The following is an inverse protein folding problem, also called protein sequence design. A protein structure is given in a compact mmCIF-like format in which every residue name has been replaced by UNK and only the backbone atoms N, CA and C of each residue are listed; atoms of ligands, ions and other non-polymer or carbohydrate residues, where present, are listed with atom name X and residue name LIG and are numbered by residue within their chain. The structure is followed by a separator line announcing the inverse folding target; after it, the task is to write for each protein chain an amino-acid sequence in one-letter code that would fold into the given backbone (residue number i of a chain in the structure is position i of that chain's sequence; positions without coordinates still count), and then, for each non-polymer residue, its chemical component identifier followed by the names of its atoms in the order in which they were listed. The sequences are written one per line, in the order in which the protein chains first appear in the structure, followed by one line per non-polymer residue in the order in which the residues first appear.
data_IF_468896395723
#
_entry.id   IF_468896395723
#
_cell.length_a   1.000
_cell.length_b   1.000
_cell.length_c   1.000
_cell.angle_alpha   90.00
_cell.angle_beta   90.00
_cell.angle_gamma   90.00
#
_symmetry.space_group_name_H-M   'P 1'
#
loop_
_entity.id
_entity.type
_entity.pdbx_description
1 polymer ?
#
# COMPACT_ATOMS: atom_id res chain seq x y z
N UNK A 1 84.54 47.11 27.73
CA UNK A 1 84.53 45.42 27.41
C UNK A 1 83.31 45.00 27.71
N UNK A 2 82.61 44.56 26.99
CA UNK A 2 82.80 43.95 25.44
C UNK A 2 81.53 42.68 25.39
N UNK A 3 79.87 43.41 25.21
CA UNK A 3 78.60 42.47 25.08
C UNK A 3 79.10 41.28 23.63
N UNK A 4 78.96 39.80 24.08
CA UNK A 4 78.71 39.57 22.51
C UNK A 4 76.70 38.80 22.76
N UNK A 5 75.90 38.80 22.55
CA UNK A 5 74.96 38.38 22.54
C UNK A 5 74.50 37.74 21.05
N UNK A 6 74.77 35.96 20.78
CA UNK A 6 74.74 35.72 20.12
C UNK A 6 73.08 35.45 19.43
N UNK A 7 72.34 36.16 18.49
CA UNK A 7 70.89 35.76 18.27
C UNK A 7 70.75 35.19 17.10
N UNK A 8 70.23 33.87 17.98
CA UNK A 8 69.91 32.96 16.94
C UNK A 8 68.34 33.14 16.49
N UNK A 9 68.51 32.85 14.83
CA UNK A 9 67.33 33.46 13.67
C UNK A 9 66.87 32.48 14.02
N UNK A 10 65.52 32.06 13.84
CA UNK A 10 64.74 31.12 13.59
C UNK A 10 64.14 30.70 12.02
N UNK A 11 64.39 29.43 12.08
CA UNK A 11 64.30 28.88 10.65
C UNK A 11 62.95 28.67 10.40
N UNK A 12 61.68 29.46 9.52
CA UNK A 12 61.01 28.97 9.35
C UNK A 12 60.89 27.85 7.85
N UNK A 13 60.31 27.11 8.36
CA UNK A 13 59.63 25.94 7.77
C UNK A 13 58.87 25.93 7.29
N UNK A 14 58.36 26.12 5.88
CA UNK A 14 57.40 26.05 5.05
C UNK A 14 57.17 24.52 4.91
N UNK A 15 56.00 24.07 5.38
CA UNK A 15 55.35 22.86 5.06
C UNK A 15 54.37 23.25 3.82
N UNK A 16 55.15 22.82 2.88
CA UNK A 16 54.31 22.30 1.15
C UNK A 16 53.67 21.46 1.53
N UNK A 17 52.36 21.67 1.94
CA UNK A 17 51.17 20.35 1.68
C UNK A 17 50.69 20.40 0.30
N UNK A 18 51.24 19.10 0.10
CA UNK A 18 50.76 18.47 -1.12
C UNK A 18 49.35 18.04 -1.08
N UNK A 19 48.76 18.75 -1.41
CA UNK A 19 47.31 18.06 -1.66
C UNK A 19 47.45 16.89 -3.42
N UNK A 20 47.13 15.84 -2.44
CA UNK A 20 47.29 14.60 -3.35
C UNK A 20 45.94 14.77 -4.02
N UNK A 21 46.04 15.16 -5.09
CA UNK A 21 44.51 15.28 -6.03
C UNK A 21 43.77 13.47 -5.84
N UNK A 22 43.42 13.57 -5.02
CA UNK A 22 42.26 12.07 -4.86
C UNK A 22 41.73 12.04 -6.54
N UNK A 23 42.04 11.51 -7.27
CA UNK A 23 41.16 11.30 -8.60
C UNK A 23 40.39 10.13 -8.45
N UNK A 24 38.95 11.12 -7.87
CA UNK A 24 37.55 10.37 -7.93
C UNK A 24 37.56 9.07 -9.36
N UNK A 25 38.07 7.76 -8.64
CA UNK A 25 37.32 6.99 -9.91
C UNK A 25 36.10 6.88 -9.61
N UNK A 26 35.50 7.37 -11.10
CA UNK A 26 34.12 7.17 -10.95
C UNK A 26 33.91 6.01 -11.31
N UNK A 27 32.90 5.39 -10.16
CA UNK A 27 32.33 3.81 -9.89
C UNK A 27 31.53 4.13 -11.43
N UNK A 28 31.60 2.41 -11.74
CA UNK A 28 30.83 2.11 -13.17
C UNK A 28 29.65 2.41 -12.72
N UNK A 29 28.43 3.19 -13.53
CA UNK A 29 27.45 3.28 -13.60
C UNK A 29 26.40 2.42 -13.15
N UNK A 30 26.80 0.67 -14.24
CA UNK A 30 26.25 -0.22 -14.43
C UNK A 30 25.92 -0.73 -12.63
N UNK A 31 27.25 -0.59 -11.85
CA UNK A 31 27.41 -0.84 -10.27
C UNK A 31 26.37 -0.49 -9.52
N UNK A 32 26.58 1.06 -9.61
CA UNK A 32 25.25 1.96 -8.79
C UNK A 32 24.32 1.26 -9.33
N UNK A 33 23.55 1.11 -10.46
CA UNK A 33 22.36 0.81 -10.41
C UNK A 33 21.58 -0.45 -10.29
N UNK A 34 23.03 -1.60 -9.79
CA UNK A 34 22.17 -3.07 -9.39
C UNK A 34 22.42 -2.89 -8.01
N UNK A 35 22.48 -2.41 -7.79
CA UNK A 35 22.57 -1.75 -6.02
C UNK A 35 21.48 -1.29 -5.86
N UNK A 36 20.68 -0.20 -6.63
CA UNK A 36 19.70 0.35 -6.24
C UNK A 36 18.23 -0.26 -6.66
N UNK A 37 18.47 -1.28 -7.75
CA UNK A 37 17.30 -2.55 -8.13
C UNK A 37 17.56 -3.81 -7.67
N UNK A 38 18.00 -3.79 -6.70
CA UNK A 38 18.11 -5.26 -5.93
C UNK A 38 16.99 -5.19 -5.10
N UNK A 39 16.79 -6.54 -5.17
CA UNK A 39 15.35 -7.50 -4.81
C UNK A 39 15.45 -8.19 -4.06
N UNK A 40 14.77 -8.44 -3.15
CA UNK A 40 14.78 -9.26 -2.17
C UNK A 40 14.74 -10.98 -2.68
N UNK A 41 15.72 -11.54 -2.52
CA UNK A 41 15.36 -13.04 -3.39
C UNK A 41 14.46 -13.89 -2.38
N UNK A 42 13.22 -14.46 -2.99
CA UNK A 42 12.49 -15.18 -2.04
C UNK A 42 13.04 -15.99 -0.97
N UNK A 43 14.30 -16.51 -1.36
CA UNK A 43 15.11 -17.64 -0.49
C UNK A 43 15.79 -16.66 1.01
N UNK A 44 15.35 -15.23 0.93
CA UNK A 44 15.47 -14.77 2.06
C UNK A 44 14.85 -14.55 3.31
N UNK A 45 13.77 -14.35 2.60
CA UNK A 45 12.49 -14.30 3.38
C UNK A 45 12.46 -15.77 4.70
N UNK A 46 11.75 -14.58 5.83
CA UNK A 46 11.64 -15.53 6.68
C UNK A 46 11.27 -17.05 6.69
N UNK A 47 10.97 -18.00 7.43
CA UNK A 47 10.01 -19.43 7.35
C UNK A 47 8.29 -18.90 7.20
N UNK A 48 8.50 -18.42 8.49
CA UNK A 48 7.19 -17.59 9.04
C UNK A 48 6.86 -16.79 7.32
N UNK A 49 7.47 -16.02 7.01
CA UNK A 49 7.04 -15.57 5.69
C UNK A 49 6.66 -16.37 4.71
N UNK A 50 7.43 -17.14 4.30
CA UNK A 50 6.79 -18.36 3.48
C UNK A 50 5.66 -19.30 3.46
N UNK A 51 5.83 -19.81 5.01
CA UNK A 51 4.51 -19.98 5.07
C UNK A 51 3.05 -19.32 5.04
N UNK A 52 3.24 -18.41 5.15
CA UNK A 52 2.42 -17.00 4.96
C UNK A 52 2.30 -16.76 3.37
N UNK A 53 2.63 -16.99 2.73
CA UNK A 53 3.01 -17.14 1.14
C UNK A 53 2.47 -18.03 0.46
N UNK A 54 2.32 -19.18 1.08
CA UNK A 54 1.99 -20.44 0.78
C UNK A 54 0.58 -20.73 0.86
N UNK A 55 0.13 -19.70 2.32
CA UNK A 55 -1.24 -20.07 2.57
C UNK A 55 -2.26 -19.06 1.92
N UNK A 56 -1.67 -18.28 0.98
CA UNK A 56 -2.12 -17.56 -0.28
C UNK A 56 -2.26 -17.39 -1.61
N UNK A 57 -1.88 -18.71 -1.84
CA UNK A 57 -1.57 -18.53 -3.28
C UNK A 57 -2.13 -20.35 -3.59
N UNK A 58 -2.51 -20.16 -4.97
CA UNK A 58 -3.47 -21.19 -5.95
C UNK A 58 -2.24 -22.41 -6.06
N UNK A 59 -1.18 -22.25 -6.23
CA UNK A 59 0.17 -23.11 -6.42
C UNK A 59 1.26 -23.19 -5.82
N UNK A 60 1.26 -23.77 -4.40
CA UNK A 60 2.52 -24.08 -3.73
C UNK A 60 3.96 -24.03 -4.50
N UNK A 61 3.91 -24.85 -5.90
CA UNK A 61 4.95 -24.94 -6.40
C UNK A 61 5.58 -23.82 -6.95
N UNK A 62 4.78 -22.94 -7.34
CA UNK A 62 4.96 -21.76 -7.97
C UNK A 62 4.79 -20.42 -7.48
N UNK A 63 5.97 -20.18 -6.71
CA UNK A 63 6.01 -18.93 -5.70
C UNK A 63 5.10 -17.50 -6.19
N UNK A 64 4.21 -16.76 -5.92
CA UNK A 64 4.06 -15.77 -6.35
C UNK A 64 5.19 -14.78 -7.06
N UNK A 65 4.84 -13.59 -7.45
CA UNK A 65 6.36 -12.74 -7.86
C UNK A 65 6.14 -11.15 -6.67
N UNK A 66 6.92 -11.38 -5.63
CA UNK A 66 6.87 -10.29 -4.62
C UNK A 66 6.76 -9.03 -5.76
N UNK A 67 6.07 -7.93 -5.04
CA UNK A 67 5.65 -6.69 -6.09
C UNK A 67 5.43 -5.66 -4.65
N UNK A 68 5.44 -4.66 -4.84
CA UNK A 68 5.26 -2.75 -4.44
C UNK A 68 6.89 -2.95 -3.78
N UNK A 69 6.56 -2.35 -2.44
CA UNK A 69 7.69 -1.67 -1.59
C UNK A 69 8.46 -3.17 -1.00
N UNK A 70 8.11 -3.75 -0.67
CA UNK A 70 8.84 -5.21 -0.35
C UNK A 70 9.54 -5.93 -1.57
N UNK A 71 9.42 -6.17 -2.19
CA UNK A 71 10.19 -6.31 -3.55
C UNK A 71 11.64 -5.97 -2.99
N UNK A 72 11.91 -4.46 -2.98
CA UNK A 72 13.39 -3.44 -3.28
C UNK A 72 14.06 -3.47 -1.86
N UNK A 73 15.31 -3.69 -1.83
CA UNK A 73 16.03 -3.51 -0.21
C UNK A 73 15.99 -2.25 0.20
N UNK A 74 16.10 -1.39 -0.55
CA UNK A 74 16.27 0.25 -0.55
C UNK A 74 14.90 0.74 0.25
N UNK A 75 13.83 -0.38 0.00
CA UNK A 75 12.89 0.19 1.10
C UNK A 75 12.95 -0.81 2.13
N UNK A 76 13.77 0.06 2.91
CA UNK A 76 13.97 -0.54 4.17
C UNK A 76 12.60 -0.81 5.57
N UNK A 77 11.69 -0.40 5.01
CA UNK A 77 10.17 0.03 6.05
C UNK A 77 9.34 -0.60 5.23
N UNK A 78 8.93 -1.35 4.86
CA UNK A 78 7.73 -1.58 3.80
C UNK A 78 6.47 -1.85 4.92
N UNK A 79 5.49 -1.62 4.55
CA UNK A 79 4.14 -1.21 5.36
C UNK A 79 3.28 -2.85 4.82
N UNK A 80 3.48 -3.05 3.99
CA UNK A 80 3.08 -4.63 3.13
C UNK A 80 3.52 -4.86 2.93
N UNK A 81 3.03 -6.44 2.41
CA UNK A 81 3.84 -7.57 1.79
C UNK A 81 2.94 -8.08 0.43
N UNK A 82 2.89 -7.09 -0.99
CA UNK A 82 2.63 -7.18 -2.18
C UNK A 82 2.98 -8.32 -2.95
N UNK A 83 2.28 -9.14 -3.17
CA UNK A 83 2.60 -10.27 -4.19
C UNK A 83 1.67 -10.28 -5.52
N UNK A 84 1.68 -10.75 -6.76
CA UNK A 84 1.06 -11.00 -7.92
C UNK A 84 1.73 -12.48 -8.77
N UNK A 85 0.07 -13.50 -8.86
CA UNK A 85 0.28 -14.29 -8.96
C UNK A 85 -0.28 -14.60 -10.07
N UNK A 86 0.39 -14.86 -11.50
CA UNK A 86 -0.31 -15.28 -12.45
C UNK A 86 -0.70 -16.88 -12.24
N UNK A 87 -1.91 -17.15 -12.44
CA UNK A 87 -2.63 -18.53 -12.72
C UNK A 87 -3.06 -19.05 -13.82
N UNK A 88 -2.55 -19.97 -14.55
CA UNK A 88 -2.89 -20.54 -15.94
C UNK A 88 -3.68 -21.59 -15.43
N UNK A 89 -4.96 -22.19 -16.21
CA UNK A 89 -5.53 -23.50 -16.21
C UNK A 89 -6.21 -23.61 -17.85
N UNK A 90 -6.15 -25.30 -17.99
CA UNK A 90 -6.55 -25.54 -19.18
C UNK A 90 -8.23 -25.45 -19.69
N UNK A 91 -8.12 -26.03 -20.97
CA UNK A 91 -9.56 -26.09 -21.21
C UNK A 91 -10.89 -25.43 -21.45
N UNK A 92 -12.31 -25.64 -21.52
CA UNK A 92 -13.14 -25.05 -21.49
C UNK A 92 -13.15 -23.66 -20.26
N UNK A 93 -13.59 -23.00 -20.41
CA UNK A 93 -13.57 -21.83 -19.47
C UNK A 93 -14.94 -22.55 -18.59
N UNK A 94 -15.72 -23.48 -18.54
CA UNK A 94 -16.18 -24.00 -17.43
C UNK A 94 -15.50 -24.89 -16.57
N UNK A 95 -14.40 -25.26 -17.13
CA UNK A 95 -13.44 -25.99 -16.36
C UNK A 95 -12.78 -25.25 -15.78
N UNK A 96 -11.97 -24.44 -16.33
CA UNK A 96 -11.23 -23.00 -15.47
C UNK A 96 -11.55 -22.56 -14.73
N UNK A 97 -13.08 -22.05 -14.49
CA UNK A 97 -13.49 -21.47 -13.66
C UNK A 97 -14.03 -22.45 -12.19
N UNK A 98 -14.33 -23.49 -12.48
CA UNK A 98 -14.42 -24.60 -11.68
C UNK A 98 -13.19 -25.13 -10.15
N UNK A 99 -12.00 -25.63 -11.51
CA UNK A 99 -11.11 -25.81 -11.05
C UNK A 99 -10.40 -24.19 -10.18
N UNK A 100 -10.27 -23.13 -10.61
CA UNK A 100 -9.80 -21.94 -9.87
C UNK A 100 -10.41 -21.60 -8.38
N UNK A 101 -11.81 -21.82 -8.52
CA UNK A 101 -13.15 -21.60 -7.63
C UNK A 101 -12.85 -22.37 -6.68
N UNK A 102 -12.45 -24.25 -6.71
CA UNK A 102 -12.49 -25.04 -5.72
C UNK A 102 -10.25 -24.55 -5.24
N UNK A 103 -9.50 -24.04 -6.11
CA UNK A 103 -8.23 -23.72 -5.45
C UNK A 103 -8.66 -22.63 -4.62
N UNK A 104 -9.90 -21.63 -4.53
CA UNK A 104 -9.97 -20.67 -3.42
C UNK A 104 -10.48 -20.67 -2.64
N UNK A 105 -11.56 -21.96 -2.55
CA UNK A 105 -11.85 -22.59 -1.63
C UNK A 105 -11.14 -23.24 -0.64
N UNK A 106 -10.38 -24.15 -0.81
CA UNK A 106 -8.98 -24.65 -0.13
C UNK A 106 -8.18 -23.83 0.71
N UNK A 107 -8.10 -22.20 -0.30
CA UNK A 107 -7.09 -21.34 0.37
C UNK A 107 -8.04 -21.08 1.59
N UNK A 108 -9.45 -20.65 1.30
CA UNK A 108 -10.03 -20.15 2.06
C UNK A 108 -10.04 -20.89 3.33
N UNK A 109 -10.12 -22.52 3.58
CA UNK A 109 -10.32 -23.08 4.75
C UNK A 109 -8.71 -23.39 4.69
N UNK A 110 -7.37 -23.00 4.58
CA UNK A 110 -6.43 -22.96 5.08
C UNK A 110 -6.02 -21.70 6.06
N UNK A 111 -6.55 -20.76 5.42
CA UNK A 111 -6.94 -19.34 6.43
C UNK A 111 -7.28 -19.32 7.59
N UNK A 112 -8.52 -19.98 7.37
CA UNK A 112 -9.52 -20.55 8.46
C UNK A 112 -8.76 -21.02 9.44
N UNK A 113 -8.09 -22.09 9.14
CA UNK A 113 -7.44 -22.97 10.44
C UNK A 113 -6.29 -22.46 10.92
N UNK A 114 -5.65 -21.36 10.12
CA UNK A 114 -4.43 -20.97 10.56
C UNK A 114 -4.75 -20.38 11.48
N UNK A 115 -3.86 -20.46 12.69
CA UNK A 115 -3.45 -19.28 14.17
C UNK A 115 -2.88 -18.29 13.69
N UNK A 116 -3.33 -16.94 14.20
CA UNK A 116 -2.99 -15.50 13.79
C UNK A 116 -3.06 -15.44 12.73
N UNK A 117 -3.87 -15.59 11.74
CA UNK A 117 -3.73 -15.04 10.27
C UNK A 117 -5.62 -15.08 10.33
N UNK A 118 -5.65 -14.02 9.56
CA UNK A 118 -7.18 -13.29 9.78
C UNK A 118 -7.23 -12.49 7.57
N UNK A 119 -7.99 -13.18 7.26
CA UNK A 119 -8.64 -12.82 6.51
C UNK A 119 -9.10 -11.21 6.24
N UNK A 120 -8.39 -10.46 5.60
CA UNK A 120 -8.44 -9.14 5.22
C UNK A 120 -9.77 -8.69 4.47
N UNK A 121 -9.59 -9.13 3.12
CA UNK A 121 -10.77 -8.64 2.24
C UNK A 121 -10.21 -9.93 1.12
N UNK A 122 -11.32 -10.30 0.47
CA UNK A 122 -11.26 -10.75 -1.03
C UNK A 122 -12.17 -10.58 -1.67
N UNK A 123 -11.64 -9.90 -3.20
CA UNK A 123 -12.04 -9.65 -4.16
C UNK A 123 -12.58 -10.10 -5.32
N UNK A 124 -13.51 -10.70 -5.91
CA UNK A 124 -13.91 -11.36 -6.95
C UNK A 124 -15.55 -11.04 -7.56
N UNK A 125 -15.60 -10.41 -8.56
CA UNK A 125 -16.92 -10.36 -8.93
C UNK A 125 -17.10 -9.35 -9.34
N UNK A 126 -18.37 -8.57 -9.92
CA UNK A 126 -18.96 -7.26 -9.99
C UNK A 126 -20.45 -7.54 -9.97
N UNK A 127 -20.84 -6.85 -8.79
CA UNK A 127 -22.39 -6.31 -8.84
C UNK A 127 -22.91 -5.29 -9.76
N UNK A 128 -22.96 -5.78 -11.32
CA UNK A 128 -23.58 -4.66 -12.38
C UNK A 128 -24.62 -3.78 -12.02
N UNK A 129 -25.64 -4.37 -10.68
CA UNK A 129 -26.98 -3.40 -10.07
C UNK A 129 -26.30 -2.16 -9.98
N UNK A 130 -25.20 -2.01 -9.10
CA UNK A 130 -24.36 -0.48 -8.59
C UNK A 130 -23.04 0.06 -9.65
N UNK A 131 -23.52 -0.12 -10.84
CA UNK A 131 -22.62 0.72 -11.97
C UNK A 131 -23.17 1.78 -12.02
N UNK A 132 -22.70 2.76 -11.95
CA UNK A 132 -22.66 4.61 -12.05
C UNK A 132 -21.46 4.51 -13.39
N UNK A 133 -21.79 4.99 -14.22
CA UNK A 133 -20.69 5.82 -14.94
C UNK A 133 -21.00 7.12 -14.08
N UNK A 134 -19.56 7.78 -13.58
CA UNK A 134 -19.25 8.70 -13.18
C UNK A 134 -18.19 9.94 -13.78
N UNK A 135 -17.78 9.16 -14.93
CA UNK A 135 -16.49 9.64 -15.93
C UNK A 135 -15.31 9.25 -15.31
N UNK A 136 -14.54 10.19 -15.89
CA UNK A 136 -12.80 9.38 -15.11
C UNK A 136 -11.96 10.55 -15.42
N UNK A 137 -11.10 10.26 -14.55
CA UNK A 137 -10.09 11.43 -14.48
C UNK A 137 -8.89 11.30 -15.08
N UNK A 138 -8.37 12.58 -16.10
CA UNK A 138 -7.46 12.55 -16.88
C UNK A 138 -5.99 13.50 -16.59
N UNK A 139 -5.12 13.64 -15.85
CA UNK A 139 -4.12 14.61 -15.29
C UNK A 139 -5.29 15.31 -13.93
N UNK A 140 -4.92 16.62 -14.39
CA UNK A 140 -6.07 17.18 -13.43
C UNK A 140 -7.45 17.26 -13.68
N UNK A 141 -7.61 17.10 -15.00
CA UNK A 141 -9.32 17.14 -15.59
C UNK A 141 -9.94 16.03 -15.39
N UNK A 142 -11.29 16.25 -15.12
CA UNK A 142 -12.69 15.04 -15.15
C UNK A 142 -13.34 15.24 -16.31
N UNK A 143 -13.21 14.37 -16.85
CA UNK A 143 -13.83 13.95 -18.72
C UNK A 143 -15.20 13.41 -18.03
N UNK A 144 -16.10 13.68 -18.60
CA UNK A 144 -17.83 13.08 -19.19
C UNK A 144 -18.34 12.95 -17.40
N UNK A 145 -18.27 13.82 -16.68
CA UNK A 145 -18.35 14.06 -15.14
C UNK A 145 -20.39 14.61 -15.66
N UNK A 146 -21.34 14.00 -15.01
CA UNK A 146 -22.64 14.61 -15.78
C UNK A 146 -22.93 14.28 -14.23
N UNK A 147 -23.47 15.05 -13.25
CA UNK A 147 -23.91 15.17 -11.88
C UNK A 147 -25.40 14.77 -11.51
N UNK A 148 -25.79 15.22 -12.46
CA UNK A 148 -27.51 15.32 -12.73
C UNK A 148 -28.13 13.55 -13.45
N UNK A 149 -27.25 13.38 -14.14
CA UNK A 149 -27.07 11.69 -14.67
C UNK A 149 -26.71 10.57 -13.64
N UNK A 150 -25.67 11.06 -12.68
CA UNK A 150 -25.09 10.22 -11.39
C UNK A 150 -26.02 10.53 -10.40
N UNK A 151 -26.83 11.86 -10.08
CA UNK A 151 -27.82 11.62 -8.85
C UNK A 151 -29.31 10.65 -9.77
N UNK A 152 -29.47 10.60 -10.73
CA UNK A 152 -30.85 10.13 -11.51
C UNK A 152 -30.51 8.38 -11.33
N UNK A 153 -29.24 8.29 -11.62
CA UNK A 153 -29.00 6.86 -11.28
C UNK A 153 -28.70 6.20 -10.07
N UNK A 154 -28.42 7.01 -9.20
CA UNK A 154 -28.28 6.85 -7.31
C UNK A 154 -29.64 6.74 -6.77
N UNK A 155 -30.43 7.50 -7.26
CA UNK A 155 -32.10 7.69 -7.29
C UNK A 155 -32.49 6.35 -7.57
N UNK A 156 -32.49 5.87 -8.58
CA UNK A 156 -32.88 4.54 -9.29
C UNK A 156 -32.38 3.28 -8.41
N UNK A 157 -31.12 3.52 -8.04
CA UNK A 157 -30.87 2.10 -7.12
C UNK A 157 -31.01 2.37 -5.80
N UNK A 158 -31.50 3.48 -5.43
CA UNK A 158 -32.41 3.65 -4.05
C UNK A 158 -33.89 3.00 -4.10
N UNK A 159 -34.54 3.71 -5.53
CA UNK A 159 -35.22 3.20 -5.65
C UNK A 159 -35.66 1.63 -5.93
N UNK A 160 -34.74 0.65 -6.02
CA UNK A 160 -34.65 -0.45 -6.48
C UNK A 160 -34.55 -1.31 -5.15
N UNK A 161 -34.06 -0.53 -3.87
CA UNK A 161 -33.65 -1.09 -2.56
C UNK A 161 -32.14 -1.48 -2.32
N UNK A 162 -31.92 -1.19 -3.26
CA UNK A 162 -30.24 -1.73 -3.47
C UNK A 162 -29.24 -0.65 -2.46
N UNK A 163 -29.81 0.33 -2.07
CA UNK A 163 -29.41 1.49 -1.20
C UNK A 163 -30.07 1.90 0.60
N UNK A 164 -29.32 1.67 1.45
CA UNK A 164 -30.10 2.39 2.18
C UNK A 164 -30.41 3.92 2.04
N UNK A 165 -31.03 4.40 3.10
CA UNK A 165 -31.47 5.85 2.96
C UNK A 165 -29.95 6.50 3.29
N UNK A 166 -29.73 6.27 4.74
CA UNK A 166 -28.44 6.45 5.19
C UNK A 166 -26.78 6.73 3.85
N UNK A 167 -26.86 5.40 3.25
CA UNK A 167 -26.13 5.12 1.89
C UNK A 167 -26.08 6.44 0.25
N UNK A 168 -27.56 5.83 0.56
CA UNK A 168 -27.87 7.03 -0.64
C UNK A 168 -27.75 8.54 -0.51
N UNK A 169 -27.81 8.75 0.69
CA UNK A 169 -27.74 10.44 1.49
C UNK A 169 -26.34 10.67 1.50
N UNK A 170 -25.29 9.94 1.82
CA UNK A 170 -23.95 9.89 2.08
C UNK A 170 -23.65 10.28 0.39
N UNK A 171 -23.69 9.37 -0.37
CA UNK A 171 -23.22 9.52 -2.17
C UNK A 171 -23.82 10.38 -2.68
N UNK A 172 -24.98 10.95 -2.68
CA UNK A 172 -25.74 12.05 -2.77
C UNK A 172 -24.72 13.23 -2.58
N UNK A 173 -24.19 13.72 -1.05
CA UNK A 173 -23.92 14.87 -0.15
C UNK A 173 -22.21 14.38 -1.34
N UNK A 174 -21.69 13.89 -1.63
CA UNK A 174 -20.37 13.83 -2.79
C UNK A 174 -20.97 14.55 -4.36
N UNK A 175 -21.92 14.36 -4.74
CA UNK A 175 -21.89 14.94 -6.13
C UNK A 175 -22.07 16.44 -6.15
N UNK A 176 -21.20 17.17 -6.45
CA UNK A 176 -20.72 18.58 -6.92
C UNK A 176 -20.85 18.60 -8.17
N UNK A 177 -21.25 20.02 -8.63
CA UNK A 177 -21.50 20.36 -9.99
C UNK A 177 -20.03 20.68 -10.37
N UNK A 178 -18.69 20.70 -10.10
CA UNK A 178 -17.50 20.63 -10.50
C UNK A 178 -16.90 20.34 -9.46
N UNK A 179 -16.86 18.83 -9.76
CA UNK A 179 -15.55 18.37 -8.76
C UNK A 179 -14.32 18.86 -8.37
N UNK A 180 -13.58 18.65 -7.39
CA UNK A 180 -11.81 18.79 -7.47
C UNK A 180 -11.60 17.21 -7.64
N UNK A 181 -10.35 16.68 -7.65
CA UNK A 181 -10.05 15.34 -7.64
C UNK A 181 -10.12 14.62 -6.41
N UNK A 182 -10.22 15.15 -5.56
CA UNK A 182 -10.36 15.01 -4.19
C UNK A 182 -11.72 14.19 -4.19
N UNK A 183 -12.86 15.05 -4.70
CA UNK A 183 -14.22 15.25 -4.41
C UNK A 183 -14.57 13.36 -5.34
N UNK A 184 -13.67 13.53 -6.46
CA UNK A 184 -13.95 12.70 -7.72
C UNK A 184 -13.76 11.43 -7.08
N UNK A 185 -12.21 11.20 -6.50
CA UNK A 185 -11.88 9.78 -6.18
C UNK A 185 -12.32 9.39 -4.46
N UNK A 186 -12.94 10.47 -3.96
CA UNK A 186 -14.04 10.31 -2.91
C UNK A 186 -15.39 9.52 -3.61
N UNK A 187 -16.43 9.85 -4.04
CA UNK A 187 -17.47 9.64 -4.87
C UNK A 187 -17.33 8.03 -5.66
N UNK A 188 -16.03 8.14 -6.23
CA UNK A 188 -15.56 6.78 -6.75
C UNK A 188 -15.30 5.68 -6.04
N UNK A 189 -14.84 6.23 -5.05
CA UNK A 189 -14.46 4.89 -3.83
C UNK A 189 -15.74 4.37 -3.44
N UNK A 190 -16.65 5.66 -3.02
CA UNK A 190 -17.91 5.16 -2.21
C UNK A 190 -19.03 4.03 -3.33
N UNK A 191 -19.04 4.20 -4.79
CA UNK A 191 -19.86 3.94 -5.84
C UNK A 191 -19.15 2.00 -6.25
N UNK A 192 -17.54 2.22 -5.98
CA UNK A 192 -16.52 1.29 -6.20
C UNK A 192 -17.04 -0.09 -4.81
N UNK A 193 -17.08 0.56 -3.58
CA UNK A 193 -17.30 -0.10 -2.32
C UNK A 193 -18.56 -0.75 -2.84
N UNK A 194 -19.57 -0.64 -3.48
CA UNK A 194 -21.02 -1.49 -3.79
C UNK A 194 -20.91 -2.27 -4.87
N UNK A 195 -20.27 -1.62 -5.83
CA UNK A 195 -19.96 -2.33 -7.38
C UNK A 195 -18.93 -3.60 -7.05
N UNK A 196 -17.45 -3.50 -6.37
CA UNK A 196 -17.12 -4.83 -5.99
C UNK A 196 -17.61 -5.51 -4.93
N UNK A 197 -17.93 -6.93 -5.43
CA UNK A 197 -18.13 -8.61 -4.88
C UNK A 197 -16.78 -8.80 -3.75
N UNK A 198 -17.32 -8.55 -2.69
CA UNK A 198 -16.34 -8.90 -1.43
C UNK A 198 -17.13 -10.07 -0.63
N UNK A 199 -16.25 -10.60 -0.46
CA UNK A 199 -16.55 -12.44 0.31
C UNK A 199 -15.66 -12.68 1.46
N UNK A 200 -16.62 -12.85 2.69
CA UNK A 200 -16.02 -13.40 3.41
C UNK A 200 -15.54 -14.56 3.55
N UNK A 201 -14.88 -14.79 4.79
CA UNK A 201 -14.32 -16.28 4.10
C UNK A 201 -15.19 -17.55 4.31
N UNK A 202 -16.50 -17.83 4.94
CA UNK A 202 -17.29 -18.73 4.93
C UNK A 202 -17.68 -19.23 3.29
N UNK A 203 -18.19 -17.61 3.13
CA UNK A 203 -18.75 -17.57 1.64
C UNK A 203 -17.61 -17.86 0.75
N UNK A 204 -16.48 -17.80 0.97
CA UNK A 204 -15.24 -18.35 -0.11
C UNK A 204 -15.67 -20.06 -0.12
N UNK A 205 -15.62 -20.75 1.10
CA UNK A 205 -15.47 -21.93 1.49
C UNK A 205 -16.86 -22.66 1.05
N UNK A 206 -17.80 -21.89 1.06
CA UNK A 206 -19.10 -22.54 0.46
C UNK A 206 -19.06 -22.40 -0.57
N UNK A 207 -18.12 -21.09 -1.90
CA UNK A 207 -18.27 -20.89 -2.78
C UNK A 207 -19.61 -20.26 -3.56
N UNK A 208 -20.13 -19.33 -2.22
CA UNK A 208 -21.56 -18.54 -2.93
C UNK A 208 -21.40 -17.47 -1.83
N UNK A 209 -22.42 -16.62 -2.56
CA UNK A 209 -22.75 -15.39 -1.23
C UNK A 209 -24.29 -15.41 -1.67
N UNK A 210 -25.07 -14.42 -0.68
CA UNK A 210 -26.00 -13.42 -1.12
C UNK A 210 -25.99 -12.19 -1.15
N UNK A 211 -26.40 -11.80 -2.65
CA UNK A 211 -26.13 -10.21 -2.83
C UNK A 211 -27.59 -9.54 -1.82
N UNK A 212 -27.60 -8.26 -1.92
CA UNK A 212 -28.68 -7.56 -1.79
C UNK A 212 -29.93 -8.54 -2.66
N UNK A 213 -31.40 -8.10 -2.23
CA UNK A 213 -32.63 -8.51 -2.29
C UNK A 213 -32.52 -10.39 -2.50
N UNK A 214 -31.53 -10.86 -2.41
CA UNK A 214 -31.45 -12.18 -1.93
C UNK A 214 -31.16 -12.69 -3.55
N UNK A 215 -30.19 -12.30 -4.13
CA UNK A 215 -29.71 -12.81 -5.79
C UNK A 215 -28.08 -13.24 -4.86
N UNK A 216 -28.09 -14.88 -5.92
CA UNK A 216 -27.28 -15.33 -5.20
C UNK A 216 -25.84 -15.24 -6.13
N UNK A 217 -24.97 -15.19 -5.94
CA UNK A 217 -23.44 -15.33 -6.56
C UNK A 217 -22.50 -16.38 -6.67
N UNK A 218 -22.31 -16.80 -7.32
CA UNK A 218 -21.14 -18.24 -7.09
C UNK A 218 -19.52 -17.83 -7.42
N UNK A 219 -18.73 -18.00 -6.55
CA UNK A 219 -17.58 -17.72 -6.92
C UNK A 219 -16.77 -18.08 -7.92
N UNK A 220 -17.49 -19.33 -8.74
CA UNK A 220 -17.35 -19.54 -10.26
C UNK A 220 -17.23 -18.44 -10.76
N UNK A 221 -19.12 -17.89 -10.97
CA UNK A 221 -19.47 -16.59 -11.91
C UNK A 221 -18.59 -15.58 -11.87
N UNK A 222 -18.29 -15.39 -10.43
CA UNK A 222 -17.31 -14.15 -10.01
C UNK A 222 -16.26 -13.74 -10.40
N UNK A 223 -15.61 -15.09 -10.73
CA UNK A 223 -14.05 -15.22 -11.31
C UNK A 223 -14.30 -15.15 -13.09
N UNK A 224 -15.48 -14.64 -13.26
CA UNK A 224 -15.69 -14.53 -14.95
C UNK A 224 -15.92 -13.03 -15.47
N UNK A 225 -16.41 -12.44 -14.72
CA UNK A 225 -16.78 -11.05 -15.02
C UNK A 225 -16.05 -9.89 -15.05
N UNK A 226 -14.56 -10.75 -15.37
CA UNK A 226 -13.24 -9.68 -15.72
C UNK A 226 -12.74 -8.44 -14.59
N UNK A 227 -13.24 -9.17 -13.44
CA UNK A 227 -12.76 -7.98 -12.18
C UNK A 227 -11.41 -8.48 -11.87
N UNK A 228 -10.98 -7.30 -10.84
CA UNK A 228 -9.76 -7.61 -10.00
C UNK A 228 -10.10 -8.66 -9.15
N UNK A 229 -9.61 -9.77 -9.17
CA UNK A 229 -8.81 -10.89 -8.16
C UNK A 229 -8.14 -10.73 -6.69
N UNK A 230 -8.18 -10.45 -6.03
CA UNK A 230 -7.49 -10.05 -5.26
C UNK A 230 -7.29 -10.51 -3.57
N UNK A 231 -7.02 -11.11 -2.69
CA UNK A 231 -6.77 -11.69 -1.03
C UNK A 231 -5.96 -10.85 -0.45
N UNK A 232 -6.31 -10.61 0.79
CA UNK A 232 -5.53 -9.21 1.73
C UNK A 232 -5.98 -10.44 2.90
N UNK A 233 -4.76 -10.74 3.65
CA UNK A 233 -4.49 -11.43 5.00
C UNK A 233 -4.43 -10.45 5.96
N UNK A 234 -4.43 -10.11 6.96
CA UNK A 234 -3.62 -9.66 8.19
C UNK A 234 -3.07 -10.80 9.36
N UNK A 235 -1.51 -10.90 9.29
CA UNK A 235 -0.77 -11.77 9.79
C UNK A 235 0.00 -11.07 10.68
N UNK A 236 0.46 -11.99 11.96
CA UNK A 236 1.18 -11.61 13.04
C UNK A 236 3.06 -12.03 12.50
N UNK A 237 3.32 -11.10 11.96
CA UNK A 237 5.42 -11.65 11.52
C UNK A 237 6.34 -11.02 12.25
N UNK A 238 7.12 -11.42 13.04
CA UNK A 238 8.00 -10.79 13.82
C UNK A 238 8.13 -9.76 14.31
N UNK A 239 7.03 -10.27 15.79
CA UNK A 239 5.88 -9.50 16.87
C UNK A 239 5.32 -8.11 15.81
N UNK A 240 4.98 -8.37 14.42
CA UNK A 240 3.59 -7.01 14.18
C UNK A 240 2.53 -7.63 13.06
N UNK A 241 2.11 -7.28 13.49
CA UNK A 241 0.68 -7.27 12.07
C UNK A 241 0.77 -6.56 11.33
N UNK A 242 0.84 -7.13 9.97
CA UNK A 242 1.64 -6.85 8.16
C UNK A 242 0.52 -7.11 8.01
N UNK A 243 -0.20 -6.72 6.60
CA UNK A 243 -0.95 -7.03 5.69
C UNK A 243 -0.22 -7.42 4.80
N UNK A 244 -0.57 -8.67 3.92
CA UNK A 244 -0.16 -9.53 2.95
C UNK A 244 -1.21 -9.55 1.95
N UNK A 245 -0.87 -9.42 0.52
CA UNK A 245 -1.88 -9.02 -0.11
C UNK A 245 -1.46 -9.94 -1.67
N UNK A 246 -2.29 -11.05 -2.32
CA UNK A 246 -1.69 -11.22 -3.50
C UNK A 246 -2.81 -11.05 -4.18
N UNK A 247 -2.49 -10.64 -5.53
CA UNK A 247 -3.13 -9.86 -6.88
C UNK A 247 -3.20 -11.17 -7.75
N UNK A 248 -4.27 -11.69 -8.38
CA UNK A 248 -4.18 -13.07 -9.19
C UNK A 248 -4.39 -12.04 -10.76
N UNK A 249 -3.72 -12.99 -11.48
CA UNK A 249 -3.85 -13.30 -13.03
C UNK A 249 -4.58 -14.32 -13.29
N UNK A 250 -5.77 -14.23 -13.77
CA UNK A 250 -6.65 -15.26 -14.03
C UNK A 250 -6.55 -15.73 -15.44
N UNK A 251 -6.00 -16.90 -15.94
CA UNK A 251 -5.96 -17.50 -17.48
C UNK A 251 -6.33 -18.85 -17.37
N UNK A 252 -7.07 -18.98 -18.66
CA UNK A 252 -7.20 -20.14 -19.45
C UNK A 252 -6.99 -20.25 -20.96
N UNK A 253 -6.29 -21.48 -21.27
CA UNK A 253 -5.97 -21.79 -22.61
C UNK A 253 -7.16 -22.46 -23.23
N UNK A 254 -8.32 -22.30 -24.35
CA UNK A 254 -8.84 -22.91 -25.12
C UNK A 254 -8.20 -24.40 -25.66
N UNK A 255 -9.21 -25.55 -26.34
CA UNK A 255 -8.88 -26.58 -26.55
C UNK A 255 -8.10 -25.80 -27.76
N UNK A 256 -7.80 -24.76 -28.19
CA UNK A 256 -7.05 -24.12 -29.67
C UNK A 256 -5.68 -23.56 -28.97
N UNK A 257 -5.70 -23.54 -27.53
CA UNK A 257 -4.15 -23.19 -26.93
C UNK A 257 -4.32 -21.55 -27.14
N UNK A 258 -5.60 -21.11 -27.15
CA UNK A 258 -5.58 -19.45 -27.18
C UNK A 258 -5.97 -19.03 -26.14
N UNK A 259 -5.04 -18.21 -25.14
CA UNK A 259 -4.93 -17.78 -23.68
C UNK A 259 -6.11 -16.70 -23.67
N UNK A 260 -7.16 -17.20 -22.48
CA UNK A 260 -8.21 -16.15 -22.36
C UNK A 260 -7.97 -15.49 -21.08
N UNK A 261 -8.31 -14.29 -20.63
CA UNK A 261 -8.42 -13.71 -19.42
C UNK A 261 -9.67 -13.63 -18.69
N UNK A 262 -9.22 -14.78 -17.30
CA UNK A 262 -10.95 -14.52 -16.44
C UNK A 262 -10.80 -13.41 -15.52
N UNK A 263 -9.95 -12.62 -15.27
CA UNK A 263 -9.82 -11.24 -14.33
C UNK A 263 -9.49 -10.32 -15.38
N UNK A 264 -9.55 -9.07 -14.50
CA UNK A 264 -9.18 -7.69 -15.58
C UNK A 264 -7.32 -7.91 -16.56
N UNK A 265 -7.57 -7.96 -17.60
CA UNK A 265 -6.34 -7.87 -18.06
C UNK A 265 -5.46 -6.97 -18.12
N UNK A 266 -4.19 -7.31 -17.44
CA UNK A 266 -3.39 -6.18 -17.11
C UNK A 266 -3.26 -5.31 -18.54
N UNK A 267 -3.67 -4.15 -18.32
CA UNK A 267 -3.66 -2.79 -19.08
C UNK A 267 -2.02 -2.09 -18.65
N UNK A 268 -1.84 -1.47 -20.00
CA UNK A 268 -0.52 -1.21 -19.56
C UNK A 268 -0.40 -0.29 -18.23
N UNK A 269 0.46 -1.18 -17.55
CA UNK A 269 0.96 -0.87 -15.98
C UNK A 269 1.51 0.51 -15.95
N UNK A 270 2.34 0.83 -17.28
CA UNK A 270 2.88 2.04 -17.36
C UNK A 270 1.59 3.29 -17.16
N UNK A 271 0.20 3.08 -18.24
CA UNK A 271 -0.73 4.37 -18.06
C UNK A 271 -1.21 4.20 -16.37
N UNK A 272 -1.62 2.95 -15.81
CA UNK A 272 -2.05 3.08 -14.76
C UNK A 272 -1.00 3.91 -13.27
N UNK A 273 0.19 3.53 -13.59
CA UNK A 273 1.10 3.88 -12.93
C UNK A 273 1.05 5.74 -13.11
N UNK A 274 1.23 5.89 -13.96
CA UNK A 274 0.56 7.54 -14.61
C UNK A 274 -0.37 8.30 -13.91
N UNK A 275 -1.42 7.85 -14.24
CA UNK A 275 -2.38 8.07 -13.60
C UNK A 275 -2.71 8.14 -12.05
N UNK A 276 -1.53 7.34 -11.13
CA UNK A 276 -1.47 7.39 -9.73
C UNK A 276 -0.38 8.30 -9.74
N UNK A 277 0.69 8.61 -10.50
CA UNK A 277 1.51 9.83 -10.42
C UNK A 277 0.89 10.96 -10.39
N UNK A 278 0.25 11.53 -11.33
CA UNK A 278 -0.53 12.45 -11.70
C UNK A 278 -1.29 12.73 -10.05
N UNK A 279 -2.78 11.83 -9.62
CA UNK A 279 -3.31 11.92 -8.21
C UNK A 279 -2.22 12.12 -7.08
N UNK A 280 -1.78 11.72 -7.11
CA UNK A 280 -0.43 11.60 -5.85
C UNK A 280 0.44 12.97 -5.92
N UNK A 281 0.60 13.53 -6.83
CA UNK A 281 1.39 15.09 -7.62
C UNK A 281 0.37 16.09 -7.02
N UNK A 282 -0.91 16.13 -7.08
CA UNK A 282 -1.99 16.85 -6.65
C UNK A 282 -2.28 17.23 -5.09
N UNK A 283 -1.60 18.72 -4.90
CA UNK A 283 -1.72 18.87 -3.75
C UNK A 283 -2.98 18.75 -2.65
N UNK A 284 -4.22 18.45 -3.08
CA UNK A 284 -5.49 18.43 -2.71
C UNK A 284 -5.48 17.05 -2.07
N UNK A 285 -5.00 15.72 -2.61
CA UNK A 285 -4.77 14.86 -1.72
C UNK A 285 -3.50 14.53 -1.08
N UNK A 286 -2.46 15.42 -0.95
CA UNK A 286 -1.35 15.42 -0.24
C UNK A 286 -1.18 13.33 0.47
N UNK A 287 -0.80 12.91 -0.57
CA UNK A 287 -0.31 11.53 -0.13
C UNK A 287 1.22 11.77 -0.73
N UNK A 288 2.24 12.40 -0.78
CA UNK A 288 3.68 12.34 -0.85
C UNK A 288 4.82 11.39 -0.63
N UNK A 289 4.69 10.82 0.45
CA UNK A 289 4.84 9.41 0.45
C UNK A 289 4.56 8.43 -0.75
N UNK A 290 3.26 8.11 -0.77
CA UNK A 290 2.55 7.17 -1.69
C UNK A 290 3.21 7.97 -3.40
N UNK A 291 3.35 9.17 -3.50
CA UNK A 291 3.99 9.57 -4.92
C UNK A 291 5.39 9.72 -4.65
N UNK A 292 6.25 9.65 -4.38
CA UNK A 292 7.43 8.95 -3.87
C UNK A 292 7.84 7.61 -4.21
N UNK A 293 7.04 6.86 -3.67
CA UNK A 293 6.97 5.12 -3.95
C UNK A 293 6.70 4.94 -5.60
N UNK A 294 5.48 5.70 -5.89
CA UNK A 294 5.38 5.12 -7.75
C UNK A 294 5.81 6.05 -8.12
N UNK A 295 7.16 6.98 -7.71
CA UNK A 295 8.12 7.69 -8.65
C UNK A 295 9.19 7.21 -8.82
N UNK A 296 9.24 6.03 -7.65
CA UNK A 296 10.80 4.95 -8.11
C UNK A 296 10.49 4.02 -8.69
N UNK A 297 8.62 2.95 -8.56
CA UNK A 297 8.38 2.54 -9.50
C UNK A 297 8.67 2.56 -11.05
N UNK A 298 8.60 4.00 -11.62
CA UNK A 298 8.62 4.69 -12.52
C UNK A 298 9.71 4.70 -12.97
N UNK A 299 10.60 5.20 -12.35
CA UNK A 299 11.76 5.18 -12.46
C UNK A 299 12.82 3.67 -12.43
N UNK A 300 12.52 2.72 -12.22
CA UNK A 300 13.05 1.84 -12.30
C UNK A 300 12.03 1.47 -13.60
N UNK A 301 10.86 1.23 -13.98
CA UNK A 301 10.70 1.20 -15.41
C UNK A 301 11.27 1.56 -16.62
N UNK A 302 11.91 2.89 -16.17
CA UNK A 302 12.52 3.66 -17.47
C UNK A 302 13.83 3.56 -17.39
N UNK A 303 14.75 2.92 -16.50
CA UNK A 303 16.08 2.92 -16.07
C UNK A 303 16.39 4.08 -15.42
N UNK A 304 15.66 5.12 -15.01
CA UNK A 304 16.09 6.86 -14.73
C UNK A 304 16.81 6.30 -12.82
N UNK A 305 18.01 6.65 -12.82
CA UNK A 305 19.05 6.60 -12.12
C UNK A 305 19.23 7.46 -11.31
N UNK A 306 18.79 8.57 -11.89
CA UNK A 306 19.17 9.64 -11.25
C UNK A 306 18.25 9.52 -10.57
N UNK A 307 16.49 9.74 -10.61
CA UNK A 307 15.64 10.20 -9.83
C UNK A 307 15.54 8.57 -8.72
N UNK A 308 16.18 7.39 -8.92
CA UNK A 308 16.10 6.32 -8.15
C UNK A 308 17.35 6.98 -7.01
N UNK A 309 18.31 7.48 -7.41
CA UNK A 309 19.50 8.14 -6.65
C UNK A 309 18.74 9.11 -5.55
N UNK A 310 18.11 9.97 -6.03
CA UNK A 310 17.63 10.96 -5.22
C UNK A 310 16.46 10.98 -4.14
N UNK A 311 15.48 9.96 -4.71
CA UNK A 311 14.72 8.70 -3.94
C UNK A 311 15.09 7.31 -2.64
N UNK A 312 16.08 7.14 -2.73
CA UNK A 312 16.71 6.21 -2.12
C UNK A 312 16.69 6.29 -0.57
N UNK A 313 17.14 7.69 -0.19
CA UNK A 313 17.58 8.33 0.75
C UNK A 313 15.71 8.53 1.93
N UNK A 314 14.81 8.62 1.40
CA UNK A 314 13.91 8.65 1.90
C UNK A 314 13.60 7.34 2.02
N UNK A 315 13.53 6.40 1.53
CA UNK A 315 13.07 5.11 1.96
C UNK A 315 13.68 4.49 2.65
N UNK A 316 14.74 4.86 3.30
CA UNK A 316 15.46 4.60 4.44
C UNK A 316 14.97 5.37 5.47
N UNK A 317 14.56 6.60 5.42
CA UNK A 317 14.50 7.73 6.40
C UNK A 317 13.41 7.45 7.33
N UNK A 318 13.62 8.58 8.76
CA UNK A 318 12.85 8.56 9.89
C UNK A 318 10.99 8.74 9.49
N UNK A 319 10.81 9.46 8.22
CA UNK A 319 9.42 9.10 7.46
C UNK A 319 8.66 8.14 6.79
N UNK A 320 9.79 6.95 6.45
CA UNK A 320 9.47 5.85 5.89
C UNK A 320 9.22 5.15 7.40
N UNK A 321 9.95 4.79 8.05
CA UNK A 321 9.92 3.95 9.71
C UNK A 321 8.15 4.82 10.36
N UNK A 322 8.01 5.91 9.88
CA UNK A 322 6.61 6.32 10.11
C UNK A 322 5.22 5.95 9.93
N UNK A 323 5.88 5.86 8.03
CA UNK A 323 4.82 5.31 7.34
C UNK A 323 4.31 3.38 7.48
N UNK A 324 5.56 2.78 7.87
CA UNK A 324 5.37 1.63 8.04
C UNK A 324 4.60 1.47 9.41
N UNK A 325 4.49 2.04 10.48
CA UNK A 325 4.07 2.26 11.49
C UNK A 325 2.59 2.65 11.29
N UNK A 326 2.45 3.44 10.27
CA UNK A 326 0.72 3.73 10.20
C UNK A 326 0.35 2.73 9.74
N UNK A 327 0.86 1.73 8.44
CA UNK A 327 -0.04 0.97 8.00
C UNK A 327 0.13 -0.54 9.03
N UNK A 328 1.10 -0.05 9.94
CA UNK A 328 0.72 -1.55 11.46
C UNK A 328 -0.72 -1.22 12.09
N UNK A 329 -0.89 0.22 12.33
CA UNK A 329 -1.86 0.70 12.98
C UNK A 329 -3.16 0.59 11.94
N UNK A 330 -3.15 0.84 10.93
CA UNK A 330 -4.14 0.53 9.77
C UNK A 330 -4.78 -1.24 9.86
N UNK A 331 -3.74 -2.05 10.15
CA UNK A 331 -4.03 -3.14 10.10
C UNK A 331 -5.12 -3.84 11.77
N UNK A 332 -4.06 -3.21 12.45
CA UNK A 332 -4.66 -3.14 13.90
C UNK A 332 -6.06 -2.92 14.04
N UNK A 333 -6.27 -1.51 13.39
CA UNK A 333 -7.73 -1.23 13.29
C UNK A 333 -8.76 -2.18 12.97
N UNK A 334 -8.15 -2.42 11.61
CA UNK A 334 -9.25 -3.68 10.85
C UNK A 334 -9.23 -4.94 11.57
N UNK A 335 -8.20 -5.28 11.90
CA UNK A 335 -8.04 -6.43 12.96
C UNK A 335 -9.38 -6.49 14.35
N UNK A 336 -9.29 -5.26 14.51
CA UNK A 336 -10.53 -4.94 16.19
C UNK A 336 -11.92 -4.39 15.45
N UNK A 337 -11.78 -3.69 14.46
CA UNK A 337 -13.30 -3.83 13.94
C UNK A 337 -13.21 -5.05 13.57
N UNK A 338 -13.10 -5.86 12.76
CA UNK A 338 -13.56 -7.01 11.90
C UNK A 338 -13.52 -8.50 12.58
N UNK A 339 -12.22 -8.62 13.53
CA UNK A 339 -12.28 -9.81 14.56
C UNK A 339 -12.89 -9.92 15.77
N UNK A 340 -13.85 -10.81 16.19
CA UNK A 340 -14.66 -11.30 17.04
C UNK A 340 -13.65 -11.25 18.46
N UNK A 341 -13.22 -11.94 18.43
CA UNK A 341 -11.74 -12.65 19.50
C UNK A 341 -10.00 -12.69 18.93
N UNK A 342 -9.93 -11.06 18.76
CA UNK A 342 -8.35 -10.88 18.23
C UNK A 342 -7.57 -11.08 19.34
N UNK A 343 -6.19 -12.03 19.14
CA UNK A 343 -5.41 -11.82 20.25
C UNK A 343 -5.11 -10.91 20.85
N UNK A 344 -4.95 -10.08 21.36
CA UNK A 344 -4.71 -8.88 21.91
C UNK A 344 -3.33 -8.77 23.08
N UNK A 345 -2.67 -9.66 23.08
CA UNK A 345 -1.08 -10.00 23.80
C UNK A 345 -0.11 -9.23 22.67
N UNK A 346 -0.52 -9.97 21.69
CA UNK A 346 -0.05 -9.95 20.12
C UNK A 346 0.11 -8.33 19.77
N UNK A 347 -1.29 -7.61 19.98
CA UNK A 347 -1.59 -6.40 19.59
C UNK A 347 -0.83 -5.50 20.28
N UNK A 348 -1.10 -5.76 21.83
CA UNK A 348 -0.48 -4.71 22.96
C UNK A 348 1.11 -4.73 22.76
N UNK A 349 1.67 -6.00 22.04
CA UNK A 349 2.63 -6.17 21.77
C UNK A 349 3.75 -5.34 20.70
N UNK A 350 3.01 -5.00 19.60
CA UNK A 350 3.14 -4.41 18.51
C UNK A 350 2.84 -2.70 18.66
N UNK A 351 2.18 -2.76 19.37
CA UNK A 351 1.78 -1.68 19.99
C UNK A 351 2.73 -0.95 20.30
N UNK A 352 3.18 -1.97 21.92
CA UNK A 352 4.22 -1.31 22.32
C UNK A 352 5.99 -0.98 21.67
N UNK A 353 5.93 -1.75 20.55
CA UNK A 353 7.38 -1.96 19.96
C UNK A 353 7.42 -0.36 19.24
N UNK A 354 6.32 0.05 18.87
CA UNK A 354 6.31 1.19 17.91
C UNK A 354 7.02 2.46 19.09
N UNK A 355 6.77 2.28 20.89
CA UNK A 355 7.53 3.56 21.20
C UNK A 355 9.06 3.27 21.10
N UNK A 356 9.82 2.05 20.78
CA UNK A 356 10.58 1.90 20.34
C UNK A 356 11.38 2.64 19.47
N UNK A 357 10.54 2.06 18.57
CA UNK A 357 11.35 2.82 16.67
C UNK A 357 10.84 4.20 16.45
N UNK A 358 9.92 4.53 17.43
CA UNK A 358 9.44 5.67 17.23
C UNK A 358 10.71 7.00 18.30
N UNK A 359 11.31 6.48 19.19
CA UNK A 359 11.88 6.75 20.10
C UNK A 359 13.95 6.95 19.01
N UNK A 360 13.70 6.43 18.16
CA UNK A 360 14.92 6.75 17.03
C UNK A 360 14.65 7.44 15.79
N UNK A 361 13.32 7.73 15.83
CA UNK A 361 12.93 8.88 14.97
C UNK A 361 13.59 10.16 14.97
N UNK A 362 14.07 10.34 13.94
CA UNK A 362 14.77 12.10 14.17
C UNK A 362 14.06 13.69 14.43
N UNK A 363 14.40 14.33 15.24
CA UNK A 363 13.36 15.51 15.48
C UNK A 363 13.43 16.26 14.30
N UNK A 364 13.62 16.34 13.32
CA UNK A 364 13.77 17.34 12.40
C UNK A 364 12.61 17.00 11.47
N UNK A 365 12.01 15.53 11.76
CA UNK A 365 11.14 14.42 10.99
C UNK A 365 9.83 14.74 12.42
N UNK A 366 9.96 14.85 13.34
CA UNK A 366 9.17 14.28 14.55
C UNK A 366 9.54 15.02 15.08
N UNK A 367 8.30 16.54 15.67
CA UNK A 367 9.13 17.03 16.98
C UNK A 367 9.06 16.40 17.96
N UNK A 368 10.23 16.93 19.13
CA UNK A 368 9.85 15.82 20.62
C UNK A 368 8.81 15.67 21.47
N UNK A 369 8.19 17.06 21.41
CA UNK A 369 6.86 17.69 22.16
C UNK A 369 5.84 16.31 21.62
N UNK A 370 5.43 16.45 19.99
CA UNK A 370 4.48 15.27 19.88
C UNK A 370 4.99 13.96 19.89
N UNK A 371 6.74 13.41 19.92
CA UNK A 371 6.36 11.85 20.14
C UNK A 371 6.46 11.85 21.34
N UNK A 372 6.41 12.61 22.14
CA UNK A 372 5.93 12.54 23.89
C UNK A 372 4.84 12.66 24.16
N UNK A 373 3.67 13.25 23.02
CA UNK A 373 2.07 12.87 23.07
C UNK A 373 1.60 11.91 22.35
N UNK A 374 2.44 11.00 21.76
CA UNK A 374 2.00 10.14 20.73
C UNK A 374 2.35 8.72 21.75
N UNK A 375 3.49 8.65 22.81
CA UNK A 375 4.13 7.59 23.75
C UNK A 375 2.73 7.62 24.55
N UNK A 376 2.36 9.20 25.45
CA UNK A 376 1.35 9.04 26.28
C UNK A 376 -0.18 8.69 26.04
N UNK A 377 -0.15 8.48 24.71
CA UNK A 377 -1.32 8.00 23.94
C UNK A 377 -1.23 6.68 23.72
N UNK A 378 -0.11 6.11 22.86
CA UNK A 378 0.35 4.50 23.29
C UNK A 378 -0.14 3.56 24.91
N UNK A 379 0.12 4.39 25.91
CA UNK A 379 0.53 3.86 27.36
C UNK A 379 -1.10 3.91 27.60
N UNK A 380 -1.99 4.71 27.02
CA UNK A 380 -3.12 4.69 27.41
C UNK A 380 -3.80 3.61 26.64
N UNK A 381 -3.53 3.51 25.69
CA UNK A 381 -4.55 2.26 24.71
C UNK A 381 -4.15 0.93 24.91
N UNK A 382 -3.16 1.03 25.04
CA UNK A 382 -2.44 -0.06 25.87
C UNK A 382 -3.19 -0.80 27.28
N UNK A 383 -3.35 0.44 28.09
CA UNK A 383 -4.14 0.15 29.40
C UNK A 383 -5.47 -0.26 29.39
N UNK A 384 -6.01 0.18 28.49
CA UNK A 384 -7.72 0.27 28.23
C UNK A 384 -7.69 -0.79 27.52
N UNK A 385 -6.68 -1.36 26.55
CA UNK A 385 -7.20 -3.16 26.01
C UNK A 385 -7.06 -3.81 27.02
N UNK A 386 -7.12 -3.52 28.17
CA UNK A 386 -6.91 -4.48 29.42
C UNK A 386 -8.45 -4.39 30.21
N UNK A 387 -9.24 -3.54 30.21
CA UNK A 387 -10.48 -3.77 30.47
C UNK A 387 -11.21 -3.96 29.64
N UNK A 388 -12.27 -4.60 29.84
CA UNK A 388 -13.59 -5.50 28.94
C UNK A 388 -13.64 -4.69 27.64
N UNK A 389 -15.06 -5.36 26.92
CA UNK A 389 -15.33 -5.33 25.23
C UNK A 389 -15.72 -3.57 24.89
N UNK A 390 -16.14 -2.59 26.01
CA UNK A 390 -16.08 -1.69 25.49
C UNK A 390 -14.39 -0.70 25.33
N UNK A 391 -13.59 -1.27 25.47
CA UNK A 391 -12.18 -0.38 24.73
C UNK A 391 -12.01 -0.82 23.38
N UNK A 392 -12.34 -1.42 22.74
CA UNK A 392 -12.25 -1.85 21.51
C UNK A 392 -12.30 -0.49 20.58
N UNK A 393 -13.35 -0.07 20.27
CA UNK A 393 -14.03 1.47 19.91
C UNK A 393 -13.08 2.27 20.43
N UNK A 394 -12.75 2.74 21.95
CA UNK A 394 -11.86 3.69 22.39
C UNK A 394 -10.11 3.61 21.51
N UNK A 395 -9.94 2.33 21.69
CA UNK A 395 -9.13 2.18 20.78
C UNK A 395 -8.28 2.23 19.65
N UNK A 396 -9.62 1.83 18.81
CA UNK A 396 -9.58 2.36 17.31
C UNK A 396 -9.47 3.69 16.96
N UNK A 397 -10.65 4.89 17.85
CA UNK A 397 -10.13 5.71 17.86
C UNK A 397 -9.11 6.81 18.09
N UNK A 398 -8.42 6.05 19.24
CA UNK A 398 -7.34 6.72 19.50
C UNK A 398 -6.33 5.97 18.73
N UNK A 399 -6.25 5.12 17.99
CA UNK A 399 -5.12 4.73 16.92
C UNK A 399 -4.95 5.69 16.10
N UNK A 400 -6.60 5.68 15.17
CA UNK A 400 -7.14 6.66 14.11
C UNK A 400 -6.28 7.78 14.86
N UNK A 401 -6.67 8.51 15.06
CA UNK A 401 -6.00 9.76 15.61
C UNK A 401 -4.45 9.93 15.39
N UNK A 402 -3.78 8.59 16.18
CA UNK A 402 -2.15 8.07 16.20
C UNK A 402 -1.90 8.03 14.72
N UNK A 403 -2.25 7.93 13.70
CA UNK A 403 -2.20 7.36 12.50
C UNK A 403 -2.14 9.32 11.54
N UNK A 404 -3.36 9.62 12.09
CA UNK A 404 -3.68 10.97 11.39
C UNK A 404 -2.55 11.73 11.82
N UNK A 405 -1.86 12.24 13.23
CA UNK A 405 -0.33 12.32 14.10
C UNK A 405 0.19 12.05 12.68
N UNK A 406 0.46 11.19 12.72
CA UNK A 406 1.91 10.85 12.18
C UNK A 406 2.02 10.62 10.49
N UNK A 407 0.64 10.63 9.51
CA UNK A 407 0.69 11.08 8.27
C UNK A 407 1.06 12.66 8.11
N UNK A 408 0.63 13.69 8.91
CA UNK A 408 0.99 15.02 8.37
C UNK A 408 2.52 14.84 8.90
N UNK A 409 3.02 14.41 9.98
CA UNK A 409 4.45 14.69 9.68
C UNK A 409 5.24 14.13 8.46
N UNK A 410 4.86 13.11 8.28
CA UNK A 410 5.47 12.04 6.75
C UNK A 410 5.24 12.67 5.80
N UNK A 411 4.28 13.30 5.80
CA UNK A 411 3.93 14.06 4.38
C UNK A 411 4.96 15.26 4.20
N UNK A 412 4.46 15.86 5.40
CA UNK A 412 5.50 17.52 5.37
C UNK A 412 6.83 17.03 5.23
N UNK A 413 7.32 15.95 5.85
CA UNK A 413 9.10 15.44 5.44
C UNK A 413 9.18 15.49 4.16
N UNK A 414 8.67 14.47 3.23
CA UNK A 414 8.49 14.09 2.33
C UNK A 414 8.25 14.97 1.00
N UNK A 415 7.52 15.98 0.92
CA UNK A 415 6.98 17.05 0.21
C UNK A 415 8.48 17.90 0.24
N UNK A 416 8.54 17.78 1.75
CA UNK A 416 10.09 18.89 1.90
C UNK A 416 11.24 18.34 1.18
N UNK A 417 11.51 17.09 1.00
CA UNK A 417 12.01 16.19 0.73
C UNK A 417 12.41 15.75 -0.75
N UNK A 418 11.32 15.86 -1.41
CA UNK A 418 11.26 15.62 -3.19
C UNK A 418 11.58 17.05 -3.65
N UNK A 419 10.69 18.37 -2.79
CA UNK A 419 11.26 19.82 -3.26
C UNK A 419 12.86 20.04 -3.15
N UNK A 420 13.59 19.52 -2.21
CA UNK A 420 14.47 19.58 -1.88
C UNK A 420 15.48 19.23 -3.03
N UNK A 421 15.18 18.26 -4.09
CA UNK A 421 15.99 17.15 -4.60
C UNK A 421 15.21 17.73 -5.99
N UNK A 422 14.61 18.51 -6.22
CA UNK A 422 13.80 18.75 -7.33
C UNK A 422 12.74 18.20 -8.11
N UNK A 423 12.40 16.93 -7.62
CA UNK A 423 11.32 16.08 -7.95
C UNK A 423 10.08 16.73 -7.74
N UNK A 424 9.58 17.48 -7.32
CA UNK A 424 8.07 18.17 -7.34
C UNK A 424 8.90 19.79 -8.01
N UNK A 425 8.55 20.45 -8.62
CA UNK A 425 7.49 21.46 -8.79
C UNK A 425 6.16 22.35 -9.17
N UNK A 426 6.21 23.58 -8.84
CA UNK A 426 5.18 23.75 -8.48
C UNK A 426 3.52 22.79 -8.38
N UNK A 427 3.84 21.74 -7.40
CA UNK A 427 3.66 20.42 -7.08
C UNK A 427 2.80 19.63 -8.53
N UNK A 428 3.83 19.80 -9.57
CA UNK A 428 3.84 19.05 -10.50
C UNK A 428 5.36 17.69 -10.38
N UNK A 429 5.50 17.02 -10.86
CA UNK A 429 6.14 16.04 -10.91
C UNK A 429 7.26 16.32 -12.31
N UNK A 430 8.45 16.52 -12.11
CA UNK A 430 9.67 16.86 -12.70
C UNK A 430 10.39 15.36 -13.00
N UNK A 431 9.61 15.22 -14.46
CA UNK A 431 10.43 13.51 -14.86
C UNK A 431 11.45 14.93 -15.60
N UNK A 432 12.90 14.20 -14.99
CA UNK A 432 13.75 14.77 -15.13
C UNK A 432 14.40 13.62 -16.68
N UNK A 433 13.93 13.84 -18.00
CA UNK A 433 14.82 13.01 -18.82
C UNK A 433 16.40 13.22 -18.83
#
# INVERSE_FOLDING_TARGET
MGKTKKTKKPIKRTKRTKTTKTTKTKKPAAAINLALTQTRPFTSLSVDTINAIHLITLDPLFPPKIVGSFKYVVHEYPADIDMFETYKSCCSIYTAKKEIAAKFKAMAQRIKDSQHIYLGDFKAGHDERYYIDIGHSKGSDILDYHPDKIRAAVLKIKAENLLTREESDLILSKIVEKPKLKEFYTLESLIKKKYVVRWTIDEMIKGKQTLPLGQEITLEDALTHKSIVKIDIWIYLNQRYIEMTNMFMLTYDDTKENTHYLSVKPEAYETSLMEDLQKYSNRSVNKYMKLAKRLWVYAVLKNNTKIMEALYPLFSSSASKMYQITGEIETIVNILEHIKHPLLSSIKANIEDWKTRLGTVMSDTLPTEVANGIYRKINTIIRRLNDNNNNKTFAITHLEELSDTLVIYINKYSKRYLNKHKLLKNNSIVLVE
#
